data_IF_328279850577
#
_entry.id   IF_328279850577
#
_cell.length_a   1.000
_cell.length_b   1.000
_cell.length_c   1.000
_cell.angle_alpha   90.00
_cell.angle_beta   90.00
_cell.angle_gamma   90.00
#
_symmetry.space_group_name_H-M   'P 1'
#
loop_
_entity.id
_entity.type
_entity.pdbx_description
1 polymer ?
#
# COMPACT_ATOMS: atom_id res chain seq x y z
N UNK A 1 -18.50 0.89 37.92
CA UNK A 1 -17.87 -0.12 38.69
C UNK A 1 -18.77 -1.07 38.77
N UNK A 2 -18.73 -2.22 37.88
CA UNK A 2 -19.58 -3.25 38.41
C UNK A 2 -18.89 -4.52 39.12
N UNK A 3 -18.42 -4.97 39.53
CA UNK A 3 -17.95 -5.73 40.73
C UNK A 3 -17.90 -5.85 41.97
N UNK A 4 -18.47 -6.58 42.98
CA UNK A 4 -18.21 -6.54 44.19
C UNK A 4 -17.28 -7.57 44.69
N UNK A 5 -16.36 -7.54 45.82
CA UNK A 5 -15.35 -8.64 45.93
C UNK A 5 -15.73 -9.50 46.54
N UNK A 6 -15.50 -11.14 46.14
CA UNK A 6 -16.22 -12.59 46.47
C UNK A 6 -16.89 -12.65 45.42
N UNK A 7 -17.09 -12.02 44.21
CA UNK A 7 -18.09 -12.18 43.40
C UNK A 7 -17.48 -13.51 42.51
N UNK A 8 -18.77 -14.14 42.32
CA UNK A 8 -18.64 -15.56 41.29
C UNK A 8 -18.42 -15.46 39.93
N UNK A 9 -17.76 -15.19 39.02
CA UNK A 9 -17.72 -15.22 38.03
C UNK A 9 -17.58 -16.36 36.77
N UNK A 10 -17.88 -16.12 36.00
CA UNK A 10 -17.80 -17.12 35.14
C UNK A 10 -16.74 -16.73 33.91
N UNK A 11 -16.25 -17.61 33.04
CA UNK A 11 -15.34 -18.07 32.13
C UNK A 11 -15.63 -16.81 30.89
N UNK A 12 -15.16 -15.45 30.70
CA UNK A 12 -15.22 -14.74 29.32
C UNK A 12 -16.52 -13.83 30.07
N UNK A 13 -16.44 -13.43 31.05
CA UNK A 13 -17.25 -12.70 32.05
C UNK A 13 -16.52 -11.15 32.29
N UNK A 14 -17.03 -10.21 31.87
CA UNK A 14 -15.96 -8.71 31.96
C UNK A 14 -16.09 -8.26 33.05
N UNK A 15 -14.93 -8.35 34.03
CA UNK A 15 -15.03 -7.94 35.07
C UNK A 15 -14.73 -6.08 35.31
N UNK A 16 -13.87 -5.47 34.16
CA UNK A 16 -13.62 -4.44 34.09
C UNK A 16 -13.33 -3.66 32.55
N UNK A 17 -13.60 -2.70 32.53
CA UNK A 17 -13.67 -2.01 31.63
C UNK A 17 -12.31 -0.79 31.56
N UNK A 18 -11.90 -0.40 30.83
CA UNK A 18 -10.82 0.82 30.92
C UNK A 18 -10.97 1.29 30.04
N UNK A 19 -10.49 2.86 29.91
CA UNK A 19 -10.92 4.35 28.84
C UNK A 19 -10.28 3.38 27.57
N UNK A 20 -10.83 3.04 26.72
CA UNK A 20 -10.91 2.51 25.50
C UNK A 20 -10.29 3.70 24.02
N UNK A 21 -10.50 5.22 24.83
CA UNK A 21 -10.59 6.23 23.95
C UNK A 21 -8.75 6.49 23.63
N UNK A 22 -7.56 6.11 23.88
CA UNK A 22 -6.56 5.88 24.04
C UNK A 22 -6.06 4.55 23.23
N UNK A 23 -6.33 3.85 23.12
CA UNK A 23 -6.79 2.34 21.95
C UNK A 23 -7.25 2.84 20.69
N UNK A 24 -9.09 3.14 20.69
CA UNK A 24 -9.18 3.61 19.82
C UNK A 24 -8.64 4.73 18.87
N UNK A 25 -7.62 5.47 19.50
CA UNK A 25 -6.98 6.19 18.64
C UNK A 25 -6.08 5.89 18.03
N UNK A 26 -5.20 4.71 18.86
CA UNK A 26 -3.98 4.19 18.00
C UNK A 26 -4.61 3.01 16.86
N UNK A 27 -5.65 2.47 16.97
CA UNK A 27 -6.27 1.89 15.91
C UNK A 27 -6.54 2.84 14.57
N UNK A 28 -6.95 4.39 15.27
CA UNK A 28 -7.40 5.04 14.34
C UNK A 28 -5.96 5.61 13.22
N UNK A 29 -5.30 5.59 13.76
CA UNK A 29 -3.61 6.00 13.45
C UNK A 29 -3.42 5.07 12.71
N UNK A 30 -3.26 3.57 13.55
CA UNK A 30 -2.90 2.46 12.39
C UNK A 30 -3.59 2.39 10.72
N UNK A 31 -5.12 2.61 11.36
CA UNK A 31 -5.71 2.26 9.65
C UNK A 31 -5.58 3.46 8.78
N UNK A 32 -4.90 4.80 9.30
CA UNK A 32 -4.21 6.11 8.74
C UNK A 32 -3.39 5.95 7.76
N UNK A 33 -2.26 5.24 8.56
CA UNK A 33 -1.11 4.54 8.03
C UNK A 33 -1.07 3.45 7.13
N UNK A 34 -2.06 2.59 7.21
CA UNK A 34 -1.82 1.37 6.35
C UNK A 34 -3.03 2.29 5.02
N UNK A 35 -3.89 3.16 5.04
CA UNK A 35 -4.51 3.55 3.99
C UNK A 35 -3.40 4.77 3.15
N UNK A 36 -2.73 5.23 4.05
CA UNK A 36 -1.72 5.68 3.21
C UNK A 36 -0.69 4.83 2.28
N UNK A 37 0.09 3.51 3.09
CA UNK A 37 0.59 2.82 2.65
C UNK A 37 -0.07 1.97 0.99
N UNK A 38 -0.89 2.01 1.29
CA UNK A 38 -2.08 1.57 0.12
C UNK A 38 -2.07 2.23 -1.06
N UNK A 39 -2.31 3.62 -0.67
CA UNK A 39 -2.42 5.07 -1.68
C UNK A 39 -1.06 5.10 -2.58
N UNK A 40 0.29 4.98 -1.88
CA UNK A 40 1.56 4.92 -2.44
C UNK A 40 1.72 3.72 -3.04
N UNK A 41 1.31 2.55 -3.11
CA UNK A 41 1.26 0.99 -3.82
C UNK A 41 0.27 1.40 -5.13
N UNK A 42 -0.92 1.81 -4.67
CA UNK A 42 -1.72 2.30 -6.08
C UNK A 42 -1.55 3.61 -6.73
N UNK A 43 -0.46 4.41 -6.25
CA UNK A 43 -0.03 5.43 -7.00
C UNK A 43 1.55 4.73 -7.73
N UNK A 44 2.24 4.18 -7.27
CA UNK A 44 3.13 3.48 -8.25
C UNK A 44 2.85 2.44 -8.93
N UNK A 45 1.43 2.02 -8.93
CA UNK A 45 1.36 0.53 -9.78
C UNK A 45 0.67 1.56 -11.07
N UNK A 46 0.10 3.01 -10.92
CA UNK A 46 -0.57 3.41 -11.70
C UNK A 46 0.50 3.88 -12.64
N UNK A 47 1.52 4.43 -12.03
CA UNK A 47 3.12 4.73 -12.85
C UNK A 47 3.37 3.88 -13.86
N UNK A 48 3.57 2.59 -12.93
CA UNK A 48 4.25 1.69 -13.88
C UNK A 48 3.44 0.58 -14.90
N UNK A 49 2.06 0.73 -14.80
CA UNK A 49 0.93 0.63 -15.46
C UNK A 49 1.01 2.04 -16.97
N UNK A 50 1.22 3.12 -16.57
CA UNK A 50 1.44 4.33 -17.48
C UNK A 50 2.95 3.74 -18.45
N UNK A 51 3.45 3.60 -17.24
CA UNK A 51 5.24 3.36 -18.26
C UNK A 51 4.95 1.90 -19.55
N UNK A 52 4.34 1.04 -18.71
CA UNK A 52 4.20 -0.32 -19.60
C UNK A 52 3.57 -0.43 -20.90
N UNK A 53 2.24 0.70 -21.05
CA UNK A 53 1.17 1.03 -21.60
C UNK A 53 1.97 2.19 -23.17
N UNK A 54 3.26 2.76 -22.30
CA UNK A 54 3.64 3.82 -23.36
C UNK A 54 5.00 2.98 -23.74
N UNK A 55 5.87 2.10 -23.43
CA UNK A 55 6.77 1.45 -23.71
C UNK A 55 6.17 0.31 -25.15
N UNK A 56 4.74 -0.39 -24.73
CA UNK A 56 3.47 -1.07 -25.72
C UNK A 56 3.56 -0.47 -26.35
N UNK A 57 3.03 1.31 -26.50
CA UNK A 57 2.78 1.70 -27.78
C UNK A 57 3.74 2.38 -28.26
N UNK A 58 5.20 2.68 -27.82
CA UNK A 58 6.01 2.86 -28.91
C UNK A 58 6.98 1.29 -29.80
N UNK A 59 6.86 0.16 -28.43
CA UNK A 59 7.29 -0.81 -29.57
C UNK A 59 5.89 -1.61 -31.10
N UNK A 60 4.63 -0.98 -30.38
CA UNK A 60 3.39 -1.25 -31.69
C UNK A 60 3.97 -0.07 -32.84
N UNK A 61 4.60 0.69 -32.77
CA UNK A 61 4.71 1.83 -34.12
C UNK A 61 5.92 1.17 -34.84
N UNK A 62 5.51 1.54 -35.87
CA UNK A 62 6.48 0.39 -37.00
C UNK A 62 8.29 0.46 -36.65
N UNK A 63 8.68 -0.38 -36.36
CA UNK A 63 10.21 -0.38 -36.33
C UNK A 63 10.81 0.60 -37.44
N UNK A 64 10.74 1.01 -38.78
CA UNK A 64 11.14 2.21 -39.88
C UNK A 64 10.93 3.51 -38.75
N UNK A 65 10.26 3.63 -37.35
CA UNK A 65 9.86 4.90 -36.74
C UNK A 65 10.30 4.83 -35.42
N UNK A 66 11.00 4.08 -35.15
CA UNK A 66 11.72 3.84 -33.77
C UNK A 66 13.44 3.82 -33.91
N UNK A 67 13.63 4.15 -33.15
CA UNK A 67 15.28 3.99 -32.59
C UNK A 67 15.63 3.03 -31.71
N UNK A 68 16.40 2.15 -31.38
CA UNK A 68 16.95 1.46 -30.83
C UNK A 68 17.13 2.50 -29.37
N UNK A 69 17.82 3.49 -29.22
CA UNK A 69 17.71 4.55 -28.25
C UNK A 69 16.29 4.97 -27.67
N UNK A 70 15.14 4.83 -28.13
CA UNK A 70 13.91 5.33 -27.91
C UNK A 70 13.34 4.27 -27.24
N UNK A 71 13.67 2.82 -27.47
CA UNK A 71 13.04 1.78 -26.96
C UNK A 71 14.00 0.89 -25.50
N UNK A 72 15.49 1.83 -25.60
CA UNK A 72 16.16 2.06 -24.42
C UNK A 72 15.40 2.47 -23.17
N UNK A 73 15.19 4.37 -23.64
CA UNK A 73 14.53 5.17 -22.65
C UNK A 73 12.69 4.80 -22.20
N UNK A 74 12.41 3.98 -22.99
CA UNK A 74 11.22 3.24 -22.48
C UNK A 74 11.22 1.73 -21.43
N UNK A 75 12.45 1.49 -22.06
CA UNK A 75 12.82 -0.03 -21.18
C UNK A 75 13.19 0.20 -19.89
N UNK A 76 13.72 1.57 -19.66
CA UNK A 76 14.33 2.02 -18.49
C UNK A 76 13.59 2.61 -17.73
N UNK A 77 12.61 3.75 -18.50
CA UNK A 77 11.20 3.99 -17.70
C UNK A 77 10.54 2.90 -16.95
N UNK A 78 10.22 2.06 -17.81
CA UNK A 78 8.95 0.84 -17.20
C UNK A 78 9.84 0.06 -16.00
N UNK A 79 11.57 0.14 -16.26
CA UNK A 79 12.17 -0.56 -15.01
C UNK A 79 12.10 -0.06 -13.80
N UNK A 80 12.02 1.69 -13.75
CA UNK A 80 12.32 2.40 -12.92
C UNK A 80 10.92 2.38 -12.02
N UNK A 81 10.26 2.70 -13.00
CA UNK A 81 8.93 2.47 -12.10
C UNK A 81 8.14 1.32 -11.66
N UNK A 82 8.87 -0.28 -12.35
CA UNK A 82 8.80 -1.26 -11.71
C UNK A 82 9.10 -1.37 -10.02
N UNK A 83 10.64 -1.10 -10.08
CA UNK A 83 11.42 -0.54 -9.08
C UNK A 83 10.73 0.46 -7.66
N UNK A 84 10.06 1.26 -8.07
CA UNK A 84 9.81 2.16 -7.42
C UNK A 84 8.04 1.31 -7.12
N UNK A 85 7.20 0.55 -7.47
CA UNK A 85 6.71 -0.47 -7.33
C UNK A 85 6.92 -1.24 -6.21
N UNK A 86 7.86 -1.87 -6.73
CA UNK A 86 8.25 -2.42 -5.51
C UNK A 86 8.80 -2.29 -4.29
N UNK A 87 9.46 -0.82 -4.31
CA UNK A 87 9.81 -0.45 -2.91
C UNK A 87 8.64 -0.02 -2.27
N UNK A 88 7.50 0.68 -3.08
CA UNK A 88 6.48 0.72 -2.14
C UNK A 88 5.43 -0.11 -1.65
N UNK A 89 5.78 -1.18 -2.24
CA UNK A 89 5.16 -2.84 -1.87
C UNK A 89 6.03 -3.20 -0.78
N UNK A 90 7.42 -2.78 -0.46
CA UNK A 90 8.35 -3.36 0.43
C UNK A 90 8.40 -2.56 1.67
N UNK A 91 7.47 -1.42 1.34
CA UNK A 91 7.25 -0.47 2.64
C UNK A 91 6.09 0.10 3.46
N UNK A 92 5.32 -0.77 2.58
CA UNK A 92 3.78 -1.06 3.27
C UNK A 92 3.67 -2.34 3.68
N UNK A 93 4.77 -3.72 3.66
CA UNK A 93 4.70 -4.78 4.39
C UNK A 93 5.24 -4.34 6.33
#
# INVERSE_FOLDING_TARGET
MNVTDNQRVKAGEVLFTIDDTPYRIAVLNAQAQLAKAQAEVAKAQAEQSKAASEARRRRSLSQNAISAEDLENVNTALNTATTTLAAARAGSA
#
